data_IF_956320548103
#
_entry.id   IF_956320548103
#
_cell.length_a   1.000
_cell.length_b   1.000
_cell.length_c   1.000
_cell.angle_alpha   90.00
_cell.angle_beta   90.00
_cell.angle_gamma   90.00
#
_symmetry.space_group_name_H-M   'P 1'
#
loop_
_entity.id
_entity.type
_entity.pdbx_description
1 polymer ?
#
# COMPACT_ATOMS: atom_id res chain seq x y z
N UNK A 1 18.29 6.95 11.19
CA UNK A 1 17.27 6.47 11.15
C UNK A 1 15.51 7.04 11.51
N UNK A 2 14.51 7.04 10.43
CA UNK A 2 13.69 8.07 10.74
C UNK A 2 12.26 6.95 10.98
N UNK A 3 11.07 8.00 10.87
CA UNK A 3 9.65 7.23 10.74
C UNK A 3 8.98 8.16 10.16
N UNK A 4 8.14 7.47 9.04
CA UNK A 4 7.10 8.48 8.24
C UNK A 4 5.51 7.94 8.69
N UNK A 5 5.08 9.27 9.05
CA UNK A 5 3.47 9.30 8.99
C UNK A 5 2.75 10.02 8.32
N UNK A 6 2.05 9.45 7.41
CA UNK A 6 1.10 9.49 6.60
C UNK A 6 -0.40 10.03 7.29
N UNK A 7 -1.03 11.34 6.82
CA UNK A 7 -2.17 11.51 7.67
C UNK A 7 -3.12 10.68 6.87
N UNK A 8 -4.22 10.06 7.25
CA UNK A 8 -5.43 9.57 6.28
C UNK A 8 -6.26 10.65 5.26
N UNK A 9 -6.63 10.32 4.07
CA UNK A 9 -7.35 11.06 3.12
C UNK A 9 -7.22 12.52 3.63
N UNK A 10 -5.93 13.34 3.13
CA UNK A 10 -6.45 14.78 2.85
C UNK A 10 -5.17 14.87 2.03
N UNK A 11 -6.00 15.16 0.36
CA UNK A 11 -5.98 15.75 -1.13
C UNK A 11 -6.30 17.51 -1.06
N UNK A 12 -5.83 18.09 0.05
CA UNK A 12 -6.18 19.24 0.48
C UNK A 12 -4.55 20.20 0.48
N UNK A 13 -4.62 20.72 -0.90
CA UNK A 13 -3.34 21.63 -0.34
C UNK A 13 -3.74 22.93 0.72
N UNK A 14 -2.49 23.00 0.84
CA UNK A 14 -1.73 23.58 2.28
C UNK A 14 -2.34 22.86 3.60
N UNK A 15 -2.83 21.55 3.91
CA UNK A 15 -2.64 21.22 4.70
C UNK A 15 -2.16 20.00 5.11
N UNK A 16 -1.24 20.12 5.99
CA UNK A 16 -0.37 19.03 6.50
C UNK A 16 -0.67 17.02 6.23
N UNK A 17 -0.19 16.87 5.21
CA UNK A 17 -0.03 15.93 5.00
C UNK A 17 0.61 14.23 5.97
N UNK A 18 1.62 15.09 6.69
CA UNK A 18 2.06 13.85 6.98
C UNK A 18 3.21 14.57 7.91
N UNK A 19 4.16 13.56 8.84
CA UNK A 19 5.18 14.18 9.62
C UNK A 19 6.55 12.98 9.30
N UNK A 20 7.55 13.34 9.12
CA UNK A 20 9.07 13.05 9.32
C UNK A 20 9.49 13.06 10.59
N UNK A 21 9.59 12.22 11.08
CA UNK A 21 10.77 12.16 12.41
C UNK A 21 11.82 11.26 12.30
N UNK A 22 12.91 12.64 12.74
CA UNK A 22 14.25 11.91 12.74
C UNK A 22 14.82 11.58 13.57
N UNK A 23 15.97 10.51 13.40
CA UNK A 23 16.46 10.27 15.42
C UNK A 23 15.75 9.17 15.63
N UNK A 24 14.30 8.65 15.91
CA UNK A 24 13.86 8.15 16.22
C UNK A 24 12.48 7.83 15.87
N UNK A 25 11.47 6.85 16.44
CA UNK A 25 10.38 6.23 16.24
C UNK A 25 9.54 7.46 16.86
N UNK A 26 8.13 7.59 15.91
CA UNK A 26 6.66 8.62 15.96
C UNK A 26 6.19 7.78 16.84
N UNK A 27 5.86 7.63 18.43
CA UNK A 27 5.03 7.83 19.06
C UNK A 27 4.03 7.87 19.69
N UNK A 28 4.30 9.23 18.95
CA UNK A 28 2.62 10.02 18.61
C UNK A 28 1.30 9.54 17.69
N UNK A 29 2.13 9.76 16.45
CA UNK A 29 0.96 9.37 15.49
C UNK A 29 1.19 7.79 15.30
N UNK A 30 2.16 7.03 15.35
CA UNK A 30 2.13 5.52 15.08
C UNK A 30 1.59 4.50 16.38
N UNK A 31 1.34 3.62 15.92
CA UNK A 31 0.64 2.47 16.78
C UNK A 31 1.83 1.76 17.53
N UNK A 32 1.84 1.04 18.53
CA UNK A 32 3.04 0.73 19.76
C UNK A 32 3.92 -0.56 19.23
N UNK A 33 2.98 -0.71 18.43
CA UNK A 33 3.84 -2.25 17.62
C UNK A 33 4.48 -2.22 16.26
N UNK A 34 6.02 -2.10 15.92
CA UNK A 34 6.53 -1.92 15.05
C UNK A 34 7.38 -3.13 15.02
N UNK A 35 6.96 -4.09 13.65
CA UNK A 35 7.69 -4.90 13.31
C UNK A 35 9.02 -4.92 12.31
N UNK A 36 10.15 -4.96 12.59
CA UNK A 36 11.50 -5.13 11.15
C UNK A 36 11.53 -5.97 10.53
N UNK A 37 11.75 -5.73 9.52
CA UNK A 37 12.07 -6.51 8.49
C UNK A 37 13.65 -6.28 7.65
N UNK A 38 14.90 -7.49 7.29
CA UNK A 38 15.40 -7.10 6.77
C UNK A 38 15.62 -6.54 5.60
N UNK A 39 16.46 -5.96 5.03
CA UNK A 39 16.09 -5.50 3.53
C UNK A 39 17.18 -6.11 2.56
N UNK A 40 16.61 -6.33 1.53
CA UNK A 40 16.76 -6.69 0.40
C UNK A 40 17.77 -6.30 -0.43
N UNK A 41 17.84 -4.67 -0.43
CA UNK A 41 18.94 -4.54 -1.67
C UNK A 41 19.57 -2.84 0.16
N UNK A 42 21.05 -2.70 -0.88
CA UNK A 42 21.85 -1.59 -0.01
C UNK A 42 21.32 -0.07 -0.17
N UNK A 43 20.96 0.23 -1.27
CA UNK A 43 19.99 1.33 -2.29
C UNK A 43 19.03 1.64 -2.02
N UNK A 44 17.48 1.05 -1.49
CA UNK A 44 16.21 1.24 -1.68
C UNK A 44 15.72 0.74 -0.37
N UNK A 45 14.77 1.09 -0.11
CA UNK A 45 13.64 0.61 1.13
C UNK A 45 13.40 -0.60 0.62
N UNK A 46 13.76 -1.39 0.18
CA UNK A 46 13.08 -2.97 -0.17
C UNK A 46 13.43 -3.91 0.40
N UNK A 47 12.61 -4.77 0.81
CA UNK A 47 12.26 -5.97 1.61
C UNK A 47 11.62 -7.07 0.99
N UNK A 48 11.32 -8.23 1.58
CA UNK A 48 10.74 -9.38 0.90
C UNK A 48 9.10 -9.80 1.88
N UNK A 49 8.29 -9.68 0.71
CA UNK A 49 7.17 -10.41 1.12
C UNK A 49 6.96 -12.16 0.51
N UNK A 50 6.02 -12.78 2.01
CA UNK A 50 5.72 -13.96 1.23
C UNK A 50 4.40 -14.49 1.30
N UNK A 51 3.54 -13.67 0.89
CA UNK A 51 2.41 -13.28 0.24
C UNK A 51 1.77 -11.73 -0.02
N UNK A 52 0.65 -12.15 -1.73
CA UNK A 52 -0.09 -10.79 -1.25
C UNK A 52 -1.45 -11.46 -2.18
N UNK A 53 -2.97 -10.85 -1.53
CA UNK A 53 -3.45 -11.60 -1.58
C UNK A 53 -5.08 -10.18 -1.37
N UNK A 54 -6.23 -10.74 -2.28
CA UNK A 54 -7.29 -10.36 -1.91
C UNK A 54 -8.65 -11.23 -2.76
N UNK A 55 -9.39 -11.38 -2.03
CA UNK A 55 -10.77 -11.81 -1.71
C UNK A 55 -10.12 -13.55 -1.63
N UNK A 56 -10.30 -14.41 -2.20
CA UNK A 56 -10.18 -15.58 -2.93
C UNK A 56 -8.76 -15.91 -3.42
N UNK A 57 -8.20 -14.96 -4.03
CA UNK A 57 -6.85 -14.76 -4.89
C UNK A 57 -5.62 -14.43 -3.88
N UNK A 58 -4.89 -15.34 -3.91
CA UNK A 58 -3.40 -15.23 -3.03
C UNK A 58 -2.23 -16.08 -3.80
N UNK A 59 -1.50 -14.51 -4.33
CA UNK A 59 0.03 -14.99 -4.93
C UNK A 59 1.05 -15.19 -3.96
N UNK A 60 1.77 -16.95 -3.42
CA UNK A 60 2.89 -16.99 -2.70
C UNK A 60 4.21 -16.93 -3.38
N UNK A 61 4.86 -16.24 -3.07
CA UNK A 61 6.47 -15.78 -3.35
C UNK A 61 6.90 -14.76 -2.45
N UNK A 62 8.66 -14.96 -2.72
CA UNK A 62 9.42 -14.10 -2.22
C UNK A 62 9.76 -12.88 -2.98
N UNK A 63 8.85 -12.03 -2.99
CA UNK A 63 8.15 -11.07 -3.84
C UNK A 63 9.47 -9.80 -3.11
N UNK A 64 10.35 -9.37 -4.09
CA UNK A 64 11.12 -7.76 -3.74
C UNK A 64 9.80 -6.76 -3.81
N UNK A 65 9.67 -5.93 -2.43
CA UNK A 65 9.01 -4.91 -2.56
C UNK A 65 9.79 -3.96 -1.96
N UNK A 66 9.17 -2.25 -2.57
CA UNK A 66 9.90 -1.46 -2.02
C UNK A 66 8.55 0.00 -1.50
N UNK A 67 9.42 -0.18 -0.17
CA UNK A 67 8.29 1.56 -0.06
C UNK A 67 8.90 2.49 -0.46
N UNK A 68 9.06 3.40 -1.14
CA UNK A 68 8.64 4.82 -0.90
C UNK A 68 7.87 5.84 -0.74
N UNK A 69 7.28 6.56 -1.39
CA UNK A 69 6.74 8.38 -0.82
C UNK A 69 5.34 8.47 -2.50
N UNK A 70 5.50 7.27 -3.09
CA UNK A 70 4.31 7.45 -4.34
C UNK A 70 2.87 7.21 -4.02
N UNK A 71 1.92 7.50 -4.90
CA UNK A 71 1.06 7.88 -4.74
C UNK A 71 -0.18 6.45 -4.67
N UNK A 72 0.51 5.53 -5.10
CA UNK A 72 -0.15 4.30 -5.65
C UNK A 72 0.95 2.97 -5.68
N UNK A 73 0.34 1.88 -4.99
CA UNK A 73 0.85 0.87 -5.22
C UNK A 73 1.21 0.04 -6.45
N UNK A 74 2.06 -0.21 -6.90
CA UNK A 74 2.61 -0.47 -8.01
C UNK A 74 2.99 -2.01 -7.94
N UNK A 75 2.92 -2.71 -8.89
CA UNK A 75 3.34 -4.14 -9.00
C UNK A 75 3.20 -4.67 -10.17
N UNK A 76 3.81 -6.08 -10.45
CA UNK A 76 3.20 -7.01 -11.90
C UNK A 76 1.96 -7.12 -12.46
N UNK A 77 1.82 -6.55 -13.55
CA UNK A 77 0.33 -6.69 -14.45
C UNK A 77 -0.39 -7.41 -14.14
N UNK A 78 -0.25 -8.55 -14.56
CA UNK A 78 -1.07 -9.86 -14.83
C UNK A 78 -1.86 -9.54 -12.96
N UNK A 79 -0.91 -9.52 -11.84
CA UNK A 79 -1.55 -9.58 -10.59
C UNK A 79 -2.44 -8.30 -10.11
N UNK A 80 -2.32 -7.14 -10.66
CA UNK A 80 -2.74 -5.79 -10.38
C UNK A 80 -4.39 -5.95 -11.10
N UNK A 81 -4.03 -6.65 -12.44
CA UNK A 81 -5.03 -7.16 -13.60
C UNK A 81 -5.99 -7.91 -12.72
N UNK A 82 -5.49 -8.89 -12.08
CA UNK A 82 -6.27 -9.84 -11.41
C UNK A 82 -7.20 -9.27 -10.15
N UNK A 83 -6.35 -8.74 -9.49
CA UNK A 83 -7.35 -7.61 -8.39
C UNK A 83 -7.50 -6.84 -8.82
N UNK A 84 -8.14 -6.10 -9.61
CA UNK A 84 -8.83 -4.65 -10.56
C UNK A 84 -9.95 -5.61 -11.14
N UNK A 85 -9.88 -7.18 -11.65
CA UNK A 85 -11.37 -7.56 -11.81
C UNK A 85 -11.95 -8.25 -10.41
N UNK A 86 -11.22 -8.66 -9.18
CA UNK A 86 -12.13 -8.21 -8.20
C UNK A 86 -12.63 -7.33 -7.51
N UNK A 87 -12.22 -6.24 -7.71
CA UNK A 87 -12.31 -4.97 -7.36
C UNK A 87 -13.60 -4.35 -7.74
N UNK A 88 -13.76 -4.70 -9.44
CA UNK A 88 -14.64 -4.55 -10.26
C UNK A 88 -14.01 -2.96 -10.75
N UNK A 89 -13.17 -3.19 -10.95
CA UNK A 89 -12.19 -1.58 -11.59
C UNK A 89 -11.70 -1.95 -13.07
N UNK A 90 -12.00 -0.84 -13.77
CA UNK A 90 -11.65 -1.07 -14.96
C UNK A 90 -10.43 -0.40 -15.60
N UNK A 91 -9.33 -0.71 -16.39
CA UNK A 91 -8.50 -0.11 -16.74
C UNK A 91 -8.68 1.23 -17.81
N UNK A 92 -7.80 2.38 -17.27
CA UNK A 92 -8.39 3.30 -18.13
C UNK A 92 -7.21 3.61 -18.97
N UNK A 93 -6.49 3.57 -20.16
CA UNK A 93 -5.69 3.89 -20.73
C UNK A 93 -4.89 5.43 -20.94
N UNK A 94 -5.88 6.38 -20.87
CA UNK A 94 -5.25 7.65 -20.89
C UNK A 94 -4.81 7.83 -19.57
N UNK A 95 -5.00 7.63 -18.54
CA UNK A 95 -4.84 7.83 -17.20
C UNK A 95 -3.73 6.83 -17.05
N UNK A 96 -3.67 5.54 -17.57
CA UNK A 96 -2.51 4.52 -17.11
C UNK A 96 -2.93 3.99 -15.88
N UNK A 97 -4.44 3.83 -15.06
CA UNK A 97 -4.76 3.86 -13.81
C UNK A 97 -5.83 2.69 -13.97
N UNK A 98 -6.07 2.29 -13.11
CA UNK A 98 -7.84 1.50 -12.94
C UNK A 98 -8.58 2.29 -12.36
N UNK A 99 -9.77 2.82 -12.80
CA UNK A 99 -11.08 3.53 -12.29
C UNK A 99 -12.01 2.69 -11.61
N UNK A 100 -12.55 3.47 -10.98
CA UNK A 100 -13.87 2.56 -9.53
C UNK A 100 -14.59 3.35 -9.08
N UNK A 101 -16.03 3.39 -9.21
CA UNK A 101 -16.89 3.70 -8.28
C UNK A 101 -16.23 4.33 -7.25
N UNK A 102 -16.62 5.92 -6.53
CA UNK A 102 -16.07 5.76 -5.07
C UNK A 102 -16.65 4.90 -4.30
N UNK A 103 -17.77 4.39 -4.51
CA UNK A 103 -18.77 3.59 -3.45
C UNK A 103 -18.56 2.48 -3.46
N UNK A 104 -17.49 1.65 -4.37
CA UNK A 104 -17.42 0.60 -4.22
C UNK A 104 -16.94 -0.34 -2.99
N UNK A 105 -17.49 -1.64 -2.79
CA UNK A 105 -16.70 -2.16 -1.92
C UNK A 105 -16.62 -3.84 -2.36
N UNK A 106 -15.12 -4.06 -1.68
CA UNK A 106 -14.15 -4.89 -2.66
C UNK A 106 -13.61 -5.72 -1.08
N UNK A 107 -13.01 -6.75 -1.22
CA UNK A 107 -12.09 -7.55 -0.16
C UNK A 107 -10.66 -6.52 -0.07
N UNK A 108 -10.45 -6.22 1.34
CA UNK A 108 -9.13 -5.98 1.14
C UNK A 108 -8.02 -6.57 1.09
N UNK A 109 -6.75 -5.85 0.75
CA UNK A 109 -5.71 -5.88 0.00
C UNK A 109 -4.65 -6.53 1.55
N UNK A 110 -4.32 -7.80 1.10
CA UNK A 110 -3.80 -8.28 2.15
C UNK A 110 -2.39 -9.00 1.89
N UNK A 111 -1.17 -8.09 2.71
CA UNK A 111 0.03 -8.50 2.66
C UNK A 111 0.71 -9.25 3.82
N UNK A 112 1.60 -10.36 3.60
CA UNK A 112 2.04 -11.36 4.71
C UNK A 112 3.02 -11.16 4.64
N UNK A 113 4.13 -10.88 5.50
CA UNK A 113 5.75 -10.39 5.70
C UNK A 113 5.56 -11.55 7.57
N UNK A 114 6.78 -12.89 7.18
CA UNK A 114 6.66 -13.74 8.11
C UNK A 114 5.36 -14.52 8.48
N UNK A 115 4.95 -14.21 9.69
CA UNK A 115 4.18 -14.29 10.47
C UNK A 115 2.87 -13.24 10.52
N UNK A 116 3.35 -12.46 10.16
CA UNK A 116 2.55 -11.26 10.37
C UNK A 116 1.66 -10.73 8.77
N UNK A 117 0.80 -10.24 9.20
CA UNK A 117 -0.35 -9.61 8.12
C UNK A 117 -0.89 -8.73 8.07
N UNK A 118 -0.74 -7.58 7.10
CA UNK A 118 -0.71 -6.19 6.67
C UNK A 118 -2.10 -6.13 5.82
N UNK A 119 -3.25 -5.87 6.35
CA UNK A 119 -4.74 -5.41 5.86
C UNK A 119 -4.99 -3.87 5.40
N UNK A 120 -5.31 -3.67 4.25
CA UNK A 120 -5.44 -2.20 2.99
C UNK A 120 -7.05 -2.30 3.12
N UNK A 121 -8.15 -2.22 3.74
CA UNK A 121 -8.86 -1.91 3.86
C UNK A 121 -9.42 -0.88 1.76
N UNK A 122 -10.50 -1.94 1.23
CA UNK A 122 -10.82 -0.62 0.17
C UNK A 122 -10.99 0.39 0.35
N UNK A 123 -11.69 1.13 1.20
CA UNK A 123 -11.64 2.62 1.40
C UNK A 123 -10.33 3.42 1.49
N UNK A 124 -9.16 2.88 1.78
CA UNK A 124 -8.09 3.06 1.72
C UNK A 124 -7.16 2.72 0.20
N UNK A 125 -7.70 2.31 -0.89
CA UNK A 125 -7.27 2.11 -2.08
C UNK A 125 -7.63 2.66 -2.59
N UNK A 126 -8.76 3.44 -2.86
CA UNK A 126 -9.57 4.12 -3.80
C UNK A 126 -9.17 5.78 -3.46
N UNK A 127 -8.87 6.41 -4.16
CA UNK A 127 -8.78 8.07 -4.40
C UNK A 127 -10.02 8.50 -5.36
N UNK A 128 -10.07 9.48 -4.65
CA UNK A 128 -11.28 10.71 -5.54
C UNK A 128 -10.48 11.18 -5.91
N UNK A 129 -11.04 11.02 -7.53
CA UNK A 129 -10.88 12.03 -8.67
C UNK A 129 -11.98 13.16 -8.43
N UNK A 130 -11.57 14.68 -8.91
CA UNK A 130 -12.74 15.94 -8.65
C UNK A 130 -13.36 16.01 -9.85
#
# INVERSE_FOLDING_TARGET
>A
MFTVYLKPRQFKNGVRGGVITYGSTDNSNCGSKVDYYNLSSTLFYQFKINSISMGQTKHVGDYDVMQDFSTFIMGPQPIVDQFAAIAGAKYNKDFRLYEIECSANFPSLDIAIGSSKYSINHDKLIVKVI
#
